data_IF_544204000303
#
_entry.id   IF_544204000303
#
_cell.length_a   1.000
_cell.length_b   1.000
_cell.length_c   1.000
_cell.angle_alpha   90.00
_cell.angle_beta   90.00
_cell.angle_gamma   90.00
#
_symmetry.space_group_name_H-M   'P 1'
#
loop_
_entity.id
_entity.type
_entity.pdbx_description
1 polymer ?
#
# COMPACT_ATOMS: atom_id res chain seq x y z
N UNK A 1 -22.60 -11.47 10.97
CA UNK A 1 -21.85 -12.33 10.13
C UNK A 1 -22.17 -13.51 11.12
N UNK A 2 -22.05 -14.69 9.95
CA UNK A 2 -22.45 -16.09 10.27
C UNK A 2 -20.99 -16.65 10.53
N UNK A 3 -20.77 -17.67 11.04
CA UNK A 3 -19.21 -18.20 11.37
C UNK A 3 -19.59 -19.30 10.27
N UNK A 4 -18.22 -19.34 9.44
CA UNK A 4 -18.11 -20.26 8.28
C UNK A 4 -16.49 -20.76 8.62
N UNK A 5 -16.76 -22.23 8.71
CA UNK A 5 -15.34 -22.76 8.33
C UNK A 5 -14.88 -23.31 7.00
N UNK A 6 -13.83 -22.54 6.54
CA UNK A 6 -13.08 -22.88 5.47
C UNK A 6 -11.36 -24.03 5.54
N UNK A 7 -11.25 -24.85 4.76
CA UNK A 7 -10.13 -25.63 4.62
C UNK A 7 -9.25 -24.61 3.93
N UNK A 8 -8.04 -24.56 4.17
CA UNK A 8 -6.81 -23.98 3.29
C UNK A 8 -5.86 -24.95 3.39
N UNK A 9 -5.01 -24.69 2.54
CA UNK A 9 -3.77 -25.33 2.13
C UNK A 9 -2.88 -24.96 3.08
N UNK A 10 -1.48 -25.39 3.50
CA UNK A 10 -0.68 -25.23 4.35
C UNK A 10 0.00 -23.66 3.75
N UNK A 11 0.07 -23.82 2.71
CA UNK A 11 0.86 -22.25 2.04
C UNK A 11 -0.30 -21.56 2.09
N UNK A 12 -1.50 -21.55 1.99
CA UNK A 12 -2.77 -20.30 1.46
C UNK A 12 -2.68 -20.32 3.09
N UNK A 13 -2.69 -20.87 4.19
CA UNK A 13 -2.76 -20.36 5.38
C UNK A 13 -1.27 -19.82 6.05
N UNK A 14 -0.13 -20.12 5.75
CA UNK A 14 1.32 -19.34 5.59
C UNK A 14 1.22 -17.95 4.88
N UNK A 15 1.21 -17.80 3.59
CA UNK A 15 0.37 -16.08 3.08
C UNK A 15 -0.42 -15.93 3.53
N UNK A 16 -1.88 -16.31 3.81
CA UNK A 16 -2.58 -15.48 4.97
C UNK A 16 -1.94 -14.85 6.59
N UNK A 17 -1.37 -15.57 7.01
CA UNK A 17 -0.53 -15.37 7.89
C UNK A 17 0.50 -14.12 7.89
N UNK A 18 1.19 -14.17 6.53
CA UNK A 18 2.47 -13.06 6.43
C UNK A 18 1.43 -11.74 6.30
N UNK A 19 0.89 -11.56 5.33
CA UNK A 19 -0.29 -10.78 4.82
C UNK A 19 -0.97 -10.51 6.22
N UNK A 20 -1.33 -10.60 7.25
CA UNK A 20 -1.90 -10.49 8.21
C UNK A 20 -1.01 -9.88 9.14
N UNK A 21 0.02 -10.02 9.85
CA UNK A 21 1.54 -9.54 10.10
C UNK A 21 1.91 -8.23 9.53
N UNK A 22 1.98 -7.89 8.57
CA UNK A 22 2.22 -6.99 7.68
C UNK A 22 1.58 -5.74 8.00
N UNK A 23 0.22 -6.69 7.72
CA UNK A 23 -0.73 -5.10 8.11
C UNK A 23 -1.15 -4.87 9.95
N UNK A 24 -0.81 -5.67 10.35
CA UNK A 24 -1.11 -5.69 12.18
C UNK A 24 -2.35 -5.72 12.31
N UNK A 25 -3.22 -7.06 11.76
CA UNK A 25 -4.58 -7.33 11.58
C UNK A 25 -5.04 -8.60 11.56
N UNK A 26 -6.33 -9.29 11.79
CA UNK A 26 -5.84 -10.95 11.91
C UNK A 26 -6.66 -11.12 10.90
N UNK A 27 -6.33 -13.01 10.95
CA UNK A 27 -6.14 -13.53 9.76
C UNK A 27 -7.71 -13.68 9.15
N UNK A 28 -8.74 -13.40 9.94
CA UNK A 28 -9.75 -13.46 9.51
C UNK A 28 -10.22 -12.15 8.54
N UNK A 29 -9.47 -10.96 8.75
CA UNK A 29 -9.76 -9.64 8.33
C UNK A 29 -9.40 -10.05 6.27
N UNK A 30 -8.25 -10.39 6.56
CA UNK A 30 -7.29 -10.73 5.30
C UNK A 30 -7.90 -11.58 4.57
N UNK A 31 -8.89 -13.22 5.31
CA UNK A 31 -9.75 -13.80 4.38
C UNK A 31 -11.27 -12.76 4.14
N UNK A 32 -11.47 -12.12 4.83
CA UNK A 32 -12.70 -11.42 3.91
C UNK A 32 -12.57 -10.61 3.26
N UNK A 33 -11.33 -10.17 3.24
CA UNK A 33 -10.82 -8.84 2.47
C UNK A 33 -11.09 -9.51 0.91
N UNK A 34 -10.19 -10.79 0.76
CA UNK A 34 -9.85 -11.41 -0.69
C UNK A 34 -11.20 -11.98 -0.62
N UNK A 35 -11.97 -12.53 0.08
CA UNK A 35 -13.54 -13.00 -0.91
C UNK A 35 -14.33 -11.54 -1.03
N UNK A 36 -14.26 -10.50 -0.40
CA UNK A 36 -14.72 -9.79 -1.15
C UNK A 36 -14.60 -8.67 -1.94
N UNK A 37 -13.26 -8.97 -2.30
CA UNK A 37 -12.46 -8.41 -3.46
C UNK A 37 -12.98 -9.86 -4.96
N UNK A 38 -12.84 -10.98 -4.59
CA UNK A 38 -12.91 -11.91 -5.63
C UNK A 38 -14.43 -12.07 -5.90
N UNK A 39 -15.36 -11.72 -4.96
CA UNK A 39 -17.19 -11.46 -5.09
C UNK A 39 -17.31 -10.40 -5.40
N UNK A 40 -16.61 -9.21 -5.81
CA UNK A 40 -16.77 -7.92 -5.93
C UNK A 40 -17.69 -7.19 -5.23
N UNK A 41 -17.71 -7.83 -4.50
CA UNK A 41 -18.20 -7.12 -2.58
C UNK A 41 -17.48 -5.70 -2.44
N UNK A 42 -18.29 -4.54 -2.62
CA UNK A 42 -16.75 -3.08 -2.53
C UNK A 42 -17.67 -2.83 -1.45
N UNK A 43 -16.80 -2.76 -0.06
CA UNK A 43 -17.94 -1.92 1.06
C UNK A 43 -17.03 -0.45 0.91
N UNK A 44 -16.18 0.04 -0.07
CA UNK A 44 -15.51 1.36 0.32
C UNK A 44 -15.17 1.73 -0.92
N UNK A 45 -14.64 1.19 -2.18
CA UNK A 45 -13.70 1.69 -3.32
C UNK A 45 -14.97 3.28 -4.21
N UNK A 46 -16.12 3.31 -3.72
CA UNK A 46 -16.61 4.79 -3.88
C UNK A 46 -15.08 5.92 -3.23
N UNK A 47 -14.91 5.82 -2.42
CA UNK A 47 -14.39 6.55 -1.46
C UNK A 47 -12.98 6.55 -2.13
N UNK A 48 -12.50 5.60 -2.39
CA UNK A 48 -10.80 5.48 -2.92
C UNK A 48 -10.85 5.87 -4.15
N UNK A 49 -11.85 5.49 -5.18
CA UNK A 49 -12.08 6.20 -6.33
C UNK A 49 -12.06 7.53 -6.74
N UNK A 50 -13.05 7.97 -5.52
CA UNK A 50 -13.37 9.89 -5.17
C UNK A 50 -12.25 10.21 -5.16
N UNK A 51 -11.48 9.61 -3.80
CA UNK A 51 -10.18 10.52 -3.49
C UNK A 51 -8.79 10.27 -4.48
N UNK A 52 -8.69 9.77 -5.71
CA UNK A 52 -8.32 9.52 -6.62
C UNK A 52 -8.38 10.82 -7.59
N UNK A 53 -10.13 10.53 -7.84
CA UNK A 53 -10.73 11.36 -8.70
C UNK A 53 -10.24 13.05 -8.40
N UNK A 54 -10.47 13.13 -7.20
CA UNK A 54 -10.53 14.50 -6.30
C UNK A 54 -8.88 15.08 -6.51
N UNK A 55 -8.33 14.27 -6.03
CA UNK A 55 -6.74 14.80 -5.68
C UNK A 55 -6.06 14.45 -7.36
N UNK A 56 -6.46 13.93 -8.04
CA UNK A 56 -6.22 14.02 -9.47
C UNK A 56 -5.76 15.46 -10.51
N UNK A 57 -4.27 15.52 -10.49
CA UNK A 57 -4.05 17.03 -10.95
C UNK A 57 -3.79 18.09 -9.48
N UNK A 58 -4.21 17.66 -8.53
CA UNK A 58 -3.81 19.26 -7.37
C UNK A 58 -2.35 19.14 -7.27
N UNK A 59 -1.20 18.36 -7.79
CA UNK A 59 -0.17 19.03 -7.59
C UNK A 59 0.66 19.11 -9.27
N UNK A 60 -0.06 19.84 -10.07
CA UNK A 60 0.25 19.43 -11.45
C UNK A 60 1.61 20.69 -11.89
N UNK A 61 0.94 21.85 -11.08
CA UNK A 61 1.95 22.59 -10.91
C UNK A 61 3.92 22.79 -9.90
N UNK A 62 3.54 21.66 -9.22
CA UNK A 62 5.05 21.39 -8.20
C UNK A 62 5.76 21.07 -8.77
N UNK A 63 7.28 20.94 -8.36
CA UNK A 63 8.18 20.60 -8.89
C UNK A 63 8.01 19.13 -8.97
N UNK A 64 8.86 18.37 -10.02
CA UNK A 64 8.56 17.01 -9.88
C UNK A 64 9.12 15.78 -8.42
N UNK A 65 8.63 14.48 -8.32
CA UNK A 65 8.99 13.99 -6.99
C UNK A 65 10.35 13.67 -6.83
N UNK A 66 11.43 13.87 -7.64
CA UNK A 66 12.73 13.94 -7.75
C UNK A 66 13.29 15.57 -7.06
N UNK A 67 12.90 16.05 -7.79
CA UNK A 67 13.46 17.72 -7.55
C UNK A 67 12.75 18.22 -5.72
N UNK A 68 11.07 17.83 -5.63
CA UNK A 68 11.22 17.86 -4.08
C UNK A 68 11.99 17.30 -3.35
N UNK A 69 12.07 15.62 -3.59
CA UNK A 69 13.07 14.32 -2.71
C UNK A 69 14.34 14.98 -2.44
N UNK A 70 15.10 15.61 -3.04
CA UNK A 70 16.28 16.72 -3.25
C UNK A 70 15.96 17.89 -2.19
N UNK A 71 15.10 18.65 -2.51
CA UNK A 71 14.78 19.13 -1.14
C UNK A 71 14.77 19.03 0.31
N UNK A 72 13.84 18.38 -0.25
CA UNK A 72 13.27 17.87 1.63
C UNK A 72 14.26 16.85 2.08
N UNK A 73 15.35 15.99 1.09
CA UNK A 73 16.20 15.12 1.99
C UNK A 73 17.92 15.28 2.10
N UNK A 74 17.73 17.05 1.67
CA UNK A 74 19.10 17.53 1.57
C UNK A 74 20.65 16.56 0.85
N UNK A 75 21.61 16.77 1.06
CA UNK A 75 22.83 16.35 0.25
C UNK A 75 22.38 15.06 -0.03
N UNK A 76 22.53 14.46 -0.98
CA UNK A 76 22.52 13.11 -1.05
C UNK A 76 23.70 12.36 -0.96
N UNK A 77 23.78 11.06 -0.62
CA UNK A 77 25.37 10.50 -0.47
C UNK A 77 26.37 10.64 -2.00
N UNK A 78 25.44 10.49 -3.26
CA UNK A 78 26.03 11.05 -4.15
C UNK A 78 27.41 12.17 -3.83
N UNK A 79 26.30 13.44 -3.38
CA UNK A 79 26.79 14.76 -3.10
C UNK A 79 28.39 14.55 -2.40
N UNK A 80 28.12 13.55 -1.22
CA UNK A 80 29.10 13.24 -0.34
C UNK A 80 30.53 13.27 -0.42
N UNK A 81 30.02 12.20 -1.81
CA UNK A 81 31.53 11.45 -2.79
C UNK A 81 31.89 11.99 -3.51
N UNK A 82 31.49 12.98 -3.83
CA UNK A 82 31.85 13.95 -5.16
C UNK A 82 32.61 15.44 -4.40
N UNK A 83 32.03 15.89 -3.33
CA UNK A 83 32.71 16.51 -2.32
C UNK A 83 34.50 15.82 -1.71
N UNK A 84 34.17 14.40 -1.67
CA UNK A 84 35.62 13.96 -1.56
C UNK A 84 36.59 13.38 -2.37
N UNK A 85 35.96 13.73 -3.76
CA UNK A 85 37.15 13.55 -5.06
C UNK A 85 36.94 12.07 -5.12
N UNK A 86 35.57 11.32 -4.40
CA UNK A 86 35.51 9.69 -4.64
C UNK A 86 34.47 9.13 -5.77
#
# INVERSE_FOLDING_TARGET
MQRVQIYLSDEQRSRVAERAAERGCAQSEVIREILDHSLGIRHDRSDRDAAIRETAGILADEDDWNTWQRSARGRTATDRLEDLGL
#
